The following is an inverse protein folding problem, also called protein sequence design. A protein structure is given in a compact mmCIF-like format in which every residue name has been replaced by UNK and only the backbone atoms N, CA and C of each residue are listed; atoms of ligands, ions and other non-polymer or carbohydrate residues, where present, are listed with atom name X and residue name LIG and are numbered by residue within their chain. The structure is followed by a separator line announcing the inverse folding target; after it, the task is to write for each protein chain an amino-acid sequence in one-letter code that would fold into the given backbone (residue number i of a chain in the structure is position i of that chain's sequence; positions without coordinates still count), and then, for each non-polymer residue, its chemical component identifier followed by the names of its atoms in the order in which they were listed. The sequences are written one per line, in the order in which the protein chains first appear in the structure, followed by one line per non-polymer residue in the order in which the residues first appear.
data_IF_923610791516
#
_entry.id   IF_923610791516
#
_cell.length_a   1.000
_cell.length_b   1.000
_cell.length_c   1.000
_cell.angle_alpha   90.00
_cell.angle_beta   90.00
_cell.angle_gamma   90.00
#
_symmetry.space_group_name_H-M   'P 1'
#
loop_
_entity.id
_entity.type
_entity.pdbx_description
1 polymer ?
#
# COMPACT_ATOMS: atom_id res chain seq x y z
N UNK A 1 11.84 1.68 -23.07
CA UNK A 1 13.08 1.94 -22.02
C UNK A 1 12.75 2.57 -20.49
N UNK A 2 12.60 1.82 -19.69
CA UNK A 2 12.11 2.28 -18.07
C UNK A 2 13.33 1.58 -17.48
N UNK A 3 14.53 2.98 -17.49
CA UNK A 3 15.47 2.81 -16.83
C UNK A 3 15.04 3.96 -15.69
N UNK A 4 15.15 2.94 -13.96
CA UNK A 4 14.91 3.80 -12.70
C UNK A 4 15.74 2.63 -11.95
N UNK A 5 16.75 2.11 -11.90
CA UNK A 5 17.55 1.53 -11.12
C UNK A 5 18.42 2.89 -10.16
N UNK A 6 17.73 3.38 -9.11
CA UNK A 6 18.54 4.52 -8.19
C UNK A 6 18.08 3.71 -6.47
N UNK A 7 19.28 3.59 -6.49
CA UNK A 7 20.20 2.85 -4.87
C UNK A 7 19.34 4.19 -3.78
N UNK A 8 18.51 3.76 -3.35
CA UNK A 8 18.22 4.04 -1.97
C UNK A 8 16.79 4.41 -1.90
N UNK A 9 15.86 4.66 -2.77
CA UNK A 9 15.07 5.42 -2.25
C UNK A 9 13.86 4.24 -3.40
N UNK A 10 12.37 3.75 -2.84
CA UNK A 10 11.21 3.13 -3.32
C UNK A 10 10.70 3.79 -3.84
N UNK A 11 11.05 3.80 -5.25
CA UNK A 11 10.05 4.32 -5.94
C UNK A 11 8.78 3.48 -6.58
N UNK A 12 7.76 4.41 -6.26
CA UNK A 12 6.53 4.06 -6.93
C UNK A 12 5.90 4.84 -7.69
N UNK A 13 5.25 4.25 -8.52
CA UNK A 13 4.43 4.15 -9.68
C UNK A 13 2.94 5.11 -9.06
N UNK A 14 2.77 6.13 -9.97
CA UNK A 14 1.85 7.14 -9.10
C UNK A 14 0.36 6.02 -8.71
N UNK A 15 -0.14 4.92 -9.38
CA UNK A 15 -1.07 3.93 -9.25
C UNK A 15 -0.63 3.09 -8.18
N UNK A 16 0.78 3.27 -7.97
CA UNK A 16 0.68 2.08 -6.84
C UNK A 16 1.18 2.84 -5.57
N UNK A 17 1.47 4.60 -5.68
CA UNK A 17 0.95 5.20 -4.18
C UNK A 17 -0.06 5.66 -4.12
N UNK A 18 -1.18 5.59 -4.98
CA UNK A 18 -2.46 5.77 -5.14
C UNK A 18 -2.90 4.51 -4.32
N UNK A 19 -2.14 3.42 -4.76
CA UNK A 19 -3.28 1.88 -3.81
C UNK A 19 -2.30 2.22 -2.63
N UNK A 20 -1.39 2.47 -2.03
CA UNK A 20 -0.81 2.69 -0.70
C UNK A 20 -1.38 3.54 0.05
N UNK A 21 -1.70 4.94 -0.26
CA UNK A 21 -2.48 6.02 0.17
C UNK A 21 -4.02 5.62 0.37
N UNK A 22 -4.57 4.62 -0.51
CA UNK A 22 -6.10 4.33 -0.42
C UNK A 22 -5.94 3.06 1.05
N UNK A 23 -4.93 2.42 1.63
CA UNK A 23 -4.82 1.52 2.25
C UNK A 23 -4.74 2.61 3.56
N UNK A 24 -3.76 3.32 3.67
CA UNK A 24 -3.63 3.82 4.60
C UNK A 24 -4.64 5.22 5.12
N UNK A 25 -5.45 5.44 4.38
CA UNK A 25 -6.64 6.48 4.72
C UNK A 25 -7.05 6.54 5.58
N UNK A 26 -7.74 5.66 6.62
CA UNK A 26 -8.13 5.80 7.94
C UNK A 26 -7.00 6.15 8.90
N UNK A 27 -5.44 5.73 8.70
CA UNK A 27 -4.66 6.28 9.60
C UNK A 27 -4.14 7.38 9.39
N UNK A 28 -3.90 7.91 7.95
CA UNK A 28 -3.19 9.25 7.81
C UNK A 28 -4.78 10.17 8.57
N UNK A 29 -6.11 9.59 8.42
CA UNK A 29 -7.01 10.71 8.82
C UNK A 29 -6.97 10.85 10.14
N UNK A 30 -7.16 9.77 10.83
CA UNK A 30 -7.63 9.60 12.36
C UNK A 30 -6.16 9.48 13.09
N UNK A 31 -5.00 9.10 12.77
CA UNK A 31 -4.32 8.98 13.26
C UNK A 31 -4.17 7.49 14.27
N UNK A 32 -5.16 6.63 13.97
CA UNK A 32 -5.34 5.24 14.21
C UNK A 32 -4.23 4.59 14.13
N UNK A 33 -3.46 3.67 14.59
CA UNK A 33 -2.20 3.11 14.08
C UNK A 33 -2.63 1.80 14.73
N UNK A 34 -3.91 1.06 15.06
CA UNK A 34 -4.60 -0.14 15.42
C UNK A 34 -4.32 -1.02 13.37
N UNK A 35 -4.06 -2.17 13.51
CA UNK A 35 -3.85 -2.95 12.71
C UNK A 35 -5.66 -3.42 12.07
N UNK A 36 -6.47 -3.13 12.73
CA UNK A 36 -8.34 -3.16 12.15
C UNK A 36 -8.73 -2.14 11.42
N UNK A 37 -7.75 -0.71 11.25
CA UNK A 37 -7.66 -0.21 10.58
C UNK A 37 -7.54 0.42 8.86
N UNK A 38 -7.01 -1.02 8.45
CA UNK A 38 -6.70 -1.72 7.22
C UNK A 38 -7.96 -2.16 6.44
N UNK A 39 -7.89 -1.14 5.50
CA UNK A 39 -9.43 -1.93 5.07
C UNK A 39 -9.12 -3.19 4.04
N UNK A 40 -10.68 -3.82 3.81
CA UNK A 40 -10.69 -4.49 2.79
C UNK A 40 -10.61 -4.18 1.21
N UNK A 41 -9.73 -5.28 0.35
CA UNK A 41 -9.40 -4.64 -0.70
C UNK A 41 -10.35 -4.56 -1.55
N UNK A 42 -11.54 -4.95 -1.08
CA UNK A 42 -13.03 -4.81 -1.92
C UNK A 42 -13.14 -3.02 -2.16
N UNK A 43 -13.14 -2.53 -0.19
CA UNK A 43 -13.28 -1.29 0.31
C UNK A 43 -11.76 -0.17 -0.32
N UNK A 44 -11.07 -0.59 -0.70
CA UNK A 44 -10.04 -0.26 -1.02
C UNK A 44 -9.87 0.78 -2.19
N UNK A 45 -10.53 -0.55 -2.90
CA UNK A 45 -10.78 -1.11 -5.13
C UNK A 45 -12.10 0.27 -5.22
N UNK A 46 -13.24 0.18 -4.38
CA UNK A 46 -14.18 0.90 -4.21
C UNK A 46 -13.71 2.44 -4.33
N UNK A 47 -13.06 2.53 -2.97
CA UNK A 47 -12.13 3.86 -3.16
C UNK A 47 -11.50 4.62 -4.29
N UNK A 48 -11.07 3.64 -4.79
CA UNK A 48 -10.41 4.46 -6.19
C UNK A 48 -10.86 4.19 -7.35
N UNK A 49 -12.07 3.53 -7.43
CA UNK A 49 -13.23 3.59 -8.52
C UNK A 49 -12.50 2.36 -9.73
N UNK A 50 -11.63 1.13 -9.12
CA UNK A 50 -10.90 0.31 -9.70
C UNK A 50 -11.76 -0.77 -9.73
N UNK A 51 -11.61 -1.64 -10.48
CA UNK A 51 -11.75 -2.87 -10.43
C UNK A 51 -11.25 -3.94 -9.14
N UNK A 52 -11.42 -4.67 -8.62
CA UNK A 52 -10.72 -5.75 -7.27
C UNK A 52 -10.07 -6.10 -7.77
N UNK A 53 -9.98 -6.63 -8.94
CA UNK A 53 -8.72 -7.59 -10.09
C UNK A 53 -7.45 -6.90 -9.98
N UNK A 54 -7.69 -5.74 -11.08
CA UNK A 54 -6.55 -4.78 -10.66
C UNK A 54 -6.13 -4.12 -9.77
N UNK A 55 -6.90 -4.40 -8.58
CA UNK A 55 -6.34 -3.69 -7.33
C UNK A 55 -5.29 -4.63 -6.48
N UNK A 56 -6.03 -5.96 -6.56
CA UNK A 56 -4.95 -7.28 -6.13
C UNK A 56 -3.85 -7.40 -6.93
N UNK A 57 -4.28 -6.89 -8.26
CA UNK A 57 -2.77 -7.73 -8.92
C UNK A 57 -1.63 -5.97 -8.87
N UNK A 58 -2.61 -4.70 -8.19
CA UNK A 58 -1.12 -3.66 -8.21
C UNK A 58 -0.53 -4.07 -6.73
N UNK A 59 -1.69 -4.52 -5.56
CA UNK A 59 -1.00 -4.88 -4.25
C UNK A 59 0.08 -5.56 -4.59
N UNK A 60 0.40 -7.07 -5.08
CA UNK A 60 1.27 -8.11 -4.99
C UNK A 60 2.42 -7.24 -5.34
N UNK A 61 2.18 -6.46 -6.78
CA UNK A 61 3.21 -6.07 -7.49
C UNK A 61 4.17 -4.82 -6.57
N UNK A 62 3.67 -4.44 -5.81
CA UNK A 62 3.64 -3.47 -4.48
C UNK A 62 4.87 -4.25 -3.67
N UNK A 63 4.24 -5.14 -3.36
CA UNK A 63 4.36 -6.26 -2.21
C UNK A 63 5.89 -6.96 -2.73
N UNK A 64 5.58 -7.25 -4.11
CA UNK A 64 7.01 -8.36 -4.30
C UNK A 64 8.11 -7.33 -4.75
N UNK A 65 7.69 -6.17 -4.99
CA UNK A 65 8.67 -4.89 -5.02
C UNK A 65 9.29 -4.49 -3.90
N UNK A 66 8.72 -4.67 -2.69
CA UNK A 66 9.11 -4.12 -1.74
C UNK A 66 10.02 -5.12 -1.11
N UNK A 67 9.48 -6.55 -0.87
CA UNK A 67 10.27 -7.70 -0.64
C UNK A 67 12.03 -7.81 -1.22
N UNK A 68 11.38 -7.58 -2.38
CA UNK A 68 13.09 -7.55 -3.25
C UNK A 68 13.63 -6.22 -2.72
N UNK A 69 13.34 -5.61 -2.38
CA UNK A 69 14.07 -4.37 -1.70
C UNK A 69 14.30 -4.63 -0.24
N UNK A 70 13.85 -6.16 0.25
CA UNK A 70 14.61 -6.12 1.49
C UNK A 70 13.65 -6.17 2.23
N UNK A 71 12.49 -5.76 2.26
CA UNK A 71 11.65 -5.43 2.91
C UNK A 71 10.61 -7.12 3.55
N UNK A 72 11.35 -7.16 5.15
CA UNK A 72 10.92 -8.28 5.74
C UNK A 72 9.44 -8.60 5.75
N UNK A 73 8.69 -9.84 5.99
CA UNK A 73 7.35 -9.93 5.84
C UNK A 73 6.22 -9.79 4.99
N UNK A 74 6.72 -9.29 3.79
CA UNK A 74 6.03 -8.84 2.45
C UNK A 74 5.86 -10.57 1.81
N UNK A 75 6.29 -11.70 1.95
CA UNK A 75 6.72 -12.64 1.51
C UNK A 75 6.64 -13.44 2.02
N UNK A 76 5.46 -14.67 2.56
CA UNK A 76 5.12 -15.23 3.23
C UNK A 76 6.27 -16.95 3.27
N UNK A 77 6.14 -16.68 4.75
CA UNK A 77 6.10 -18.37 5.46
C UNK A 77 4.69 -18.54 5.67
N UNK A 78 4.81 -20.19 5.99
CA UNK A 78 3.56 -21.08 5.98
C UNK A 78 2.73 -20.70 7.02
N UNK A 79 2.81 -20.36 7.85
CA UNK A 79 1.79 -20.07 9.34
C UNK A 79 0.83 -18.70 9.14
N UNK A 80 1.00 -17.62 8.84
CA UNK A 80 -0.52 -17.01 9.59
C UNK A 80 -0.24 -15.63 8.27
N UNK A 81 -1.67 -15.97 7.35
CA UNK A 81 -2.57 -14.95 7.04
C UNK A 81 -2.04 -13.49 6.02
N UNK A 82 -2.97 -13.83 4.50
CA UNK A 82 -2.75 -12.42 3.74
C UNK A 82 -3.40 -11.11 4.03
N UNK A 83 -4.04 -11.08 5.39
CA UNK A 83 -4.20 -9.94 6.08
C UNK A 83 -3.36 -9.22 6.73
N UNK A 84 -1.79 -10.26 6.83
CA UNK A 84 -0.55 -10.05 7.33
C UNK A 84 0.12 -8.93 6.45
N UNK A 85 -0.14 -9.38 5.35
CA UNK A 85 0.58 -8.87 4.10
C UNK A 85 0.19 -7.53 4.00
N UNK A 86 -1.06 -6.90 3.93
CA UNK A 86 -1.68 -5.49 3.94
C UNK A 86 -1.14 -4.64 5.04
N UNK A 87 -1.32 -4.96 5.92
CA UNK A 87 -1.10 -4.71 7.57
C UNK A 87 0.25 -4.14 7.68
N UNK A 88 1.26 -4.75 7.41
CA UNK A 88 2.56 -4.67 7.25
C UNK A 88 3.33 -4.09 6.06
N UNK A 89 2.24 -4.21 4.61
CA UNK A 89 2.73 -2.80 3.66
C UNK A 89 2.53 -1.30 4.23
N UNK A 90 0.94 -1.28 5.25
CA UNK A 90 0.98 -0.02 5.56
C UNK A 90 1.58 0.29 6.77
N UNK A 91 2.34 -0.53 7.79
CA UNK A 91 2.87 0.04 8.82
C UNK A 91 4.26 -0.10 8.11
N UNK A 92 4.29 -0.27 7.16
CA UNK A 92 6.08 0.10 6.35
C UNK A 92 5.67 1.13 5.83
N UNK A 93 4.51 1.13 5.27
CA UNK A 93 4.46 2.43 4.41
C UNK A 93 4.56 4.30 5.59
N UNK A 94 4.15 3.79 6.69
CA UNK A 94 3.59 5.00 7.05
C UNK A 94 5.43 5.22 8.17
N UNK A 95 5.83 4.04 8.20
CA UNK A 95 7.25 3.96 8.99
C UNK A 95 7.87 4.66 8.62
N UNK A 96 8.46 4.30 7.39
CA UNK A 96 9.21 4.71 6.12
C UNK A 96 8.82 5.71 5.26
N UNK A 97 7.92 7.02 6.23
CA UNK A 97 7.34 8.11 5.11
C UNK A 97 7.06 7.93 3.76
N UNK A 98 6.89 6.69 3.11
CA UNK A 98 6.35 6.57 2.15
C UNK A 98 5.21 7.26 1.49
N UNK A 99 4.21 7.15 2.29
CA UNK A 99 3.04 7.69 2.19
C UNK A 99 2.43 8.61 3.52
N UNK A 100 2.09 9.90 3.50
CA UNK A 100 2.10 11.21 4.38
C UNK A 100 0.61 11.76 4.24
N UNK A 101 0.11 12.89 5.25
CA UNK A 101 -1.32 13.20 5.10
C UNK A 101 -1.11 13.78 4.12
N UNK A 102 -0.42 14.71 3.37
CA UNK A 102 -0.62 15.63 2.35
C UNK A 102 -0.77 14.57 0.82
N UNK A 103 -0.42 13.04 0.95
CA UNK A 103 -0.91 12.46 -0.08
C UNK A 103 -2.59 12.02 -0.13
N UNK A 104 -2.89 12.60 0.95
CA UNK A 104 -4.49 11.97 0.71
C UNK A 104 -5.43 13.03 -0.20
N UNK A 105 -4.59 13.94 -0.62
CA UNK A 105 -4.51 14.99 -1.84
C UNK A 105 -5.13 14.61 -3.08
N UNK A 106 -4.13 12.94 -3.15
CA UNK A 106 -4.24 12.08 -5.04
C UNK A 106 -5.52 11.01 -4.58
N UNK A 107 -6.03 11.12 -3.61
CA UNK A 107 -7.33 9.98 -3.94
C UNK A 107 -8.59 10.74 -4.47
N UNK A 108 -9.36 10.42 -5.16
CA UNK A 108 -10.16 10.25 -5.60
C UNK A 108 -11.36 11.19 -4.77
N UNK A 109 -12.77 12.19 -4.94
CA UNK A 109 -13.57 13.07 -4.07
C UNK A 109 -14.01 11.82 -3.85
N UNK A 110 -14.58 11.48 -2.21
CA UNK A 110 -15.53 10.81 -1.83
C UNK A 110 -16.68 11.06 -2.56
N UNK A 111 -17.11 10.19 -3.41
CA UNK A 111 -18.89 10.09 -3.68
C UNK A 111 -20.16 9.91 -2.80
#
# INVERSE_FOLDING_TARGET
PDGSATIGRITLTPEQKLLVVALCEDVLRRGDRGAGSVPQSAAAAARLGWPVTKFNRKLDAVCAKLADQGVRGLHGGPAKLATSRKARLVEYAMASRIVTSDDLELLPPVA
#
